data_IF_035995202447
#
_entry.id   IF_035995202447
#
_cell.length_a   1.000
_cell.length_b   1.000
_cell.length_c   1.000
_cell.angle_alpha   90.00
_cell.angle_beta   90.00
_cell.angle_gamma   90.00
#
_symmetry.space_group_name_H-M   'P 1'
#
loop_
_entity.id
_entity.type
_entity.pdbx_description
1 polymer ?
#
# COMPACT_ATOMS: atom_id res chain seq x y z
N UNK A 1 2.53 -5.14 -22.91
CA UNK A 1 1.87 -6.01 -21.77
C UNK A 1 2.39 -7.19 -22.45
N UNK A 2 2.34 -7.57 -21.60
CA UNK A 2 2.37 -9.45 -21.60
C UNK A 2 1.60 -10.29 -20.61
N UNK A 3 0.62 -10.57 -21.28
CA UNK A 3 -0.30 -11.16 -20.10
C UNK A 3 -0.42 -12.85 -19.86
N UNK A 4 -0.09 -13.13 -18.73
CA UNK A 4 0.49 -14.24 -18.24
C UNK A 4 -0.63 -14.64 -17.53
N UNK A 5 -1.06 -16.30 -18.11
CA UNK A 5 -2.16 -16.58 -17.86
C UNK A 5 -1.91 -17.93 -16.94
N UNK A 6 -2.67 -18.37 -15.97
CA UNK A 6 -2.55 -19.48 -15.56
C UNK A 6 -4.13 -19.74 -14.70
N UNK A 7 -4.66 -20.65 -14.39
CA UNK A 7 -5.44 -21.70 -13.86
C UNK A 7 -4.95 -20.81 -12.29
N UNK A 8 -5.75 -20.40 -11.58
CA UNK A 8 -5.52 -19.73 -10.19
C UNK A 8 -6.81 -20.97 -9.16
N UNK A 9 -7.49 -21.52 -9.85
CA UNK A 9 -8.95 -22.39 -9.42
C UNK A 9 -8.25 -23.73 -8.78
N UNK A 10 -8.74 -24.08 -7.21
CA UNK A 10 -8.45 -25.50 -6.75
C UNK A 10 -8.95 -26.11 -6.96
N UNK A 11 -9.45 -26.12 -8.54
CA UNK A 11 -10.05 -27.46 -8.71
C UNK A 11 -9.07 -27.81 -10.15
N UNK A 12 -8.90 -29.07 -10.40
CA UNK A 12 -8.62 -29.86 -11.47
C UNK A 12 -9.25 -29.45 -13.41
N UNK A 13 -9.21 -28.05 -13.21
CA UNK A 13 -10.45 -27.38 -14.31
C UNK A 13 -8.59 -27.07 -15.30
N UNK A 14 -8.86 -27.92 -16.51
CA UNK A 14 -8.32 -27.48 -18.11
C UNK A 14 -7.66 -26.18 -17.78
N UNK A 15 -6.32 -25.86 -18.30
CA UNK A 15 -6.09 -24.75 -19.00
C UNK A 15 -7.28 -23.69 -19.22
N UNK A 16 -8.14 -22.75 -18.48
CA UNK A 16 -9.65 -21.98 -19.29
C UNK A 16 -9.17 -21.80 -20.86
N UNK A 17 -9.83 -22.03 -21.86
CA UNK A 17 -9.45 -21.67 -22.91
C UNK A 17 -9.96 -20.07 -22.82
N UNK A 18 -10.83 -19.78 -22.20
CA UNK A 18 -11.36 -18.43 -21.84
C UNK A 18 -10.87 -17.35 -21.39
N UNK A 19 -10.29 -17.53 -20.75
CA UNK A 19 -8.77 -16.11 -20.55
C UNK A 19 -8.07 -16.10 -21.39
N UNK A 20 -7.73 -17.11 -22.10
CA UNK A 20 -6.94 -16.53 -23.12
C UNK A 20 -7.63 -16.28 -24.69
N UNK A 21 -9.00 -16.75 -25.15
CA UNK A 21 -9.60 -16.29 -25.85
C UNK A 21 -9.93 -14.28 -25.58
N UNK A 22 -10.17 -14.07 -23.72
CA UNK A 22 -10.24 -12.68 -23.94
C UNK A 22 -8.83 -12.14 -24.51
N UNK A 23 -7.68 -12.22 -24.35
CA UNK A 23 -6.62 -12.00 -24.26
C UNK A 23 -6.46 -11.30 -26.08
N UNK A 24 -6.77 -12.87 -26.59
CA UNK A 24 -6.81 -12.78 -28.54
C UNK A 24 -7.61 -11.80 -29.00
N UNK A 25 -8.83 -11.75 -28.09
CA UNK A 25 -9.75 -10.79 -28.66
C UNK A 25 -8.95 -9.20 -28.88
N UNK A 26 -8.51 -9.22 -27.74
CA UNK A 26 -7.75 -7.45 -27.82
C UNK A 26 -6.49 -7.54 -28.49
N UNK A 27 -6.37 -8.83 -29.44
CA UNK A 27 -4.60 -8.64 -29.86
C UNK A 27 -3.51 -8.37 -29.25
N UNK A 28 -3.95 -9.25 -28.18
CA UNK A 28 -2.60 -8.89 -26.84
C UNK A 28 -1.72 -10.25 -26.80
N UNK A 29 -0.81 -10.25 -26.43
CA UNK A 29 0.49 -11.34 -25.74
C UNK A 29 0.02 -12.43 -24.60
N UNK A 30 -0.25 -13.47 -24.72
CA UNK A 30 -0.53 -14.25 -23.67
C UNK A 30 0.35 -15.17 -23.47
N UNK A 31 0.44 -15.84 -22.16
CA UNK A 31 1.73 -17.04 -21.94
C UNK A 31 1.06 -17.96 -21.41
N UNK A 32 0.49 -18.71 -21.50
CA UNK A 32 -0.18 -19.97 -20.48
C UNK A 32 0.91 -20.23 -19.64
N UNK A 33 0.98 -20.73 -18.51
CA UNK A 33 1.95 -21.22 -17.47
C UNK A 33 1.07 -22.26 -16.78
N UNK A 34 1.60 -23.49 -16.74
CA UNK A 34 1.13 -24.97 -16.08
C UNK A 34 1.16 -24.52 -14.78
N UNK A 35 0.47 -24.94 -13.70
CA UNK A 35 0.03 -24.66 -12.14
C UNK A 35 1.55 -25.35 -11.47
N UNK A 36 1.92 -24.79 -10.90
CA UNK A 36 3.09 -25.32 -10.14
C UNK A 36 2.08 -25.31 -8.40
N UNK A 37 2.25 -26.12 -7.31
CA UNK A 37 1.78 -26.05 -6.15
C UNK A 37 0.53 -25.96 -6.12
N UNK A 38 -0.21 -25.22 -4.95
CA UNK A 38 -1.47 -24.80 -4.45
C UNK A 38 -1.48 -23.89 -3.29
N UNK A 39 -2.92 -23.14 -3.52
CA UNK A 39 -2.90 -21.97 -2.63
C UNK A 39 -2.30 -21.05 -2.94
N UNK A 40 -1.63 -20.31 -1.89
CA UNK A 40 -1.10 -19.02 -2.29
C UNK A 40 0.82 -19.33 -2.58
N UNK A 41 1.18 -20.57 -2.71
CA UNK A 41 2.24 -21.08 -3.16
C UNK A 41 2.48 -21.25 -4.37
N UNK A 42 1.25 -21.53 -4.97
CA UNK A 42 0.44 -21.75 -6.77
C UNK A 42 0.83 -20.02 -7.22
N UNK A 43 0.22 -19.27 -6.34
CA UNK A 43 0.29 -17.51 -6.84
C UNK A 43 1.19 -17.36 -7.29
N UNK A 44 2.37 -17.73 -5.70
CA UNK A 44 3.77 -17.21 -5.77
C UNK A 44 5.18 -17.83 -6.35
N UNK A 45 4.69 -19.25 -7.26
CA UNK A 45 5.49 -19.43 -8.33
C UNK A 45 4.68 -19.03 -9.65
N UNK A 46 3.42 -18.59 -10.19
CA UNK A 46 3.02 -18.12 -11.00
C UNK A 46 3.81 -16.47 -11.02
N UNK A 47 3.85 -15.87 -10.15
CA UNK A 47 4.39 -14.23 -10.17
C UNK A 47 5.84 -14.49 -10.45
N UNK A 48 6.72 -15.49 -9.63
CA UNK A 48 7.88 -15.60 -9.82
C UNK A 48 8.26 -16.30 -12.02
N UNK A 49 7.30 -17.13 -11.76
CA UNK A 49 7.84 -17.41 -13.50
C UNK A 49 7.36 -16.28 -14.47
N UNK A 50 6.12 -15.63 -14.33
CA UNK A 50 5.63 -14.56 -14.90
C UNK A 50 7.05 -13.57 -15.22
N UNK A 51 7.17 -13.08 -13.74
CA UNK A 51 8.36 -11.74 -13.68
C UNK A 51 9.43 -12.10 -14.33
N UNK A 52 9.85 -13.99 -14.39
CA UNK A 52 11.22 -14.36 -15.02
C UNK A 52 10.96 -14.54 -16.76
N UNK A 53 9.79 -14.78 -16.87
CA UNK A 53 9.82 -14.50 -18.68
C UNK A 53 9.48 -13.02 -18.81
N UNK A 54 9.14 -12.24 -18.48
CA UNK A 54 9.14 -10.70 -19.25
C UNK A 54 10.07 -10.21 -18.92
N UNK A 55 11.47 -10.50 -18.07
CA UNK A 55 12.57 -9.83 -18.47
C UNK A 55 13.06 -10.94 -19.21
N UNK A 56 13.26 -12.00 -19.52
CA UNK A 56 13.86 -12.99 -20.55
C UNK A 56 13.06 -12.28 -21.84
N UNK A 57 12.25 -12.13 -22.33
CA UNK A 57 11.31 -11.33 -23.09
C UNK A 57 11.21 -10.38 -24.10
N UNK A 58 12.21 -9.74 -22.74
CA UNK A 58 12.47 -7.73 -22.58
C UNK A 58 14.02 -7.57 -22.34
N UNK A 59 14.84 -8.01 -22.40
CA UNK A 59 16.09 -8.52 -21.63
C UNK A 59 17.08 -6.86 -21.68
N UNK A 60 16.48 -5.72 -22.61
CA UNK A 60 17.02 -4.30 -22.51
C UNK A 60 15.99 -3.87 -21.17
N UNK A 61 15.01 -4.01 -20.88
CA UNK A 61 13.95 -3.79 -19.86
C UNK A 61 14.58 -3.62 -18.76
N UNK A 62 14.66 -2.19 -18.11
CA UNK A 62 15.35 -1.88 -16.80
C UNK A 62 14.04 -2.26 -15.75
N UNK A 63 12.77 -2.24 -16.07
CA UNK A 63 11.65 -1.83 -15.25
C UNK A 63 10.47 -2.89 -15.96
N UNK A 64 9.66 -3.35 -14.82
CA UNK A 64 8.49 -3.87 -15.14
C UNK A 64 7.06 -3.07 -14.19
N UNK A 65 6.08 -3.26 -15.21
CA UNK A 65 4.87 -3.29 -14.31
C UNK A 65 4.14 -4.13 -14.35
N UNK A 66 3.39 -4.32 -13.45
CA UNK A 66 2.95 -5.86 -12.89
C UNK A 66 1.34 -5.63 -12.47
N UNK A 67 0.70 -5.93 -13.35
CA UNK A 67 -1.09 -5.62 -12.25
C UNK A 67 -1.55 -6.80 -12.29
N UNK A 68 -2.46 -6.89 -11.34
CA UNK A 68 -3.46 -7.89 -11.51
C UNK A 68 -4.56 -8.22 -12.43
N UNK A 69 -5.44 -9.57 -12.21
CA UNK A 69 -6.23 -9.04 -13.42
C UNK A 69 -7.67 -8.45 -12.90
N UNK A 70 -7.82 -8.44 -11.37
CA UNK A 70 -9.06 -7.46 -10.96
C UNK A 70 -9.02 -6.32 -10.42
N UNK A 71 -8.02 -5.60 -10.94
CA UNK A 71 -7.87 -4.15 -11.25
C UNK A 71 -8.46 -3.24 -12.01
N UNK A 72 -9.21 -2.48 -11.90
CA UNK A 72 -9.15 -0.87 -12.79
C UNK A 72 -7.89 -0.37 -12.39
N UNK A 73 -7.69 0.37 -13.93
CA UNK A 73 -6.54 1.38 -13.88
C UNK A 73 -7.15 2.23 -14.47
N UNK A 74 -6.20 3.52 -13.27
CA UNK A 74 -6.86 4.76 -13.99
C UNK A 74 -6.46 5.45 -14.99
N UNK A 75 -6.91 6.50 -15.93
CA UNK A 75 -7.23 7.15 -17.23
C UNK A 75 -5.55 7.64 -16.95
N UNK A 76 -5.35 8.07 -15.51
CA UNK A 76 -3.69 8.91 -15.75
C UNK A 76 -2.32 7.83 -15.05
N UNK A 77 -2.92 6.69 -15.29
CA UNK A 77 -1.86 5.36 -13.98
C UNK A 77 -0.74 5.75 -15.29
N UNK A 78 -0.33 5.86 -16.57
CA UNK A 78 1.20 5.77 -17.40
C UNK A 78 1.21 7.24 -17.32
N UNK A 79 0.24 8.23 -16.86
CA UNK A 79 1.03 9.80 -16.75
C UNK A 79 1.54 9.81 -15.46
N UNK A 80 0.88 9.24 -14.27
CA UNK A 80 1.94 8.91 -13.12
C UNK A 80 3.05 8.51 -13.07
N UNK A 81 3.02 7.23 -13.87
CA UNK A 81 4.50 6.55 -13.41
C UNK A 81 5.43 7.05 -14.34
N UNK A 82 5.52 7.88 -16.18
CA UNK A 82 5.80 8.41 -16.43
C UNK A 82 6.67 9.47 -15.90
N UNK A 83 6.09 10.56 -14.98
CA UNK A 83 6.57 11.18 -14.07
C UNK A 83 7.51 10.70 -13.12
N UNK A 84 7.20 9.24 -12.37
CA UNK A 84 7.65 9.34 -10.80
C UNK A 84 8.96 8.10 -11.46
N UNK A 85 8.93 7.31 -12.58
CA UNK A 85 10.21 6.15 -12.89
C UNK A 85 11.30 6.35 -12.50
N UNK A 86 11.67 7.95 -12.69
CA UNK A 86 13.19 8.32 -12.93
C UNK A 86 13.45 8.24 -11.16
N UNK A 87 12.53 8.26 -10.29
CA UNK A 87 13.37 7.89 -9.11
C UNK A 87 13.92 6.50 -8.67
N UNK A 88 13.49 5.89 -9.14
CA UNK A 88 13.55 4.27 -8.86
C UNK A 88 15.39 3.71 -9.93
N UNK A 89 15.79 4.79 -10.69
CA UNK A 89 16.96 4.87 -11.35
C UNK A 89 17.73 5.69 -10.48
N UNK A 90 17.37 6.71 -9.47
CA UNK A 90 18.43 8.00 -8.80
C UNK A 90 18.03 7.86 -7.52
N UNK A 91 17.53 6.89 -6.77
CA UNK A 91 17.43 6.42 -5.43
C UNK A 91 17.27 4.93 -5.03
N UNK A 92 18.41 4.55 -4.65
CA UNK A 92 18.27 3.30 -4.16
C UNK A 92 17.61 3.05 -3.19
N UNK A 93 17.58 3.93 -2.22
CA UNK A 93 16.70 3.81 -1.01
C UNK A 93 15.22 3.03 -1.50
N UNK A 94 14.69 3.34 -2.50
CA UNK A 94 13.17 2.99 -3.17
C UNK A 94 13.55 1.50 -3.77
N UNK A 95 12.35 0.37 -3.41
CA UNK A 95 11.50 -0.69 -3.60
C UNK A 95 11.01 -0.80 -4.64
N UNK A 96 9.94 0.20 -5.03
CA UNK A 96 9.15 0.15 -5.56
C UNK A 96 8.05 1.14 -5.79
N UNK A 97 7.35 1.87 -6.94
CA UNK A 97 6.65 2.48 -6.78
C UNK A 97 4.91 1.51 -7.40
N UNK A 98 4.27 1.81 -6.33
CA UNK A 98 2.73 1.56 -6.18
C UNK A 98 1.66 2.51 -6.88
N UNK A 99 0.94 2.43 -7.45
CA UNK A 99 -0.80 2.79 -7.53
C UNK A 99 -1.45 3.52 -6.20
N UNK A 100 -1.26 2.47 -5.62
CA UNK A 100 -2.07 1.89 -4.66
C UNK A 100 -1.32 2.72 -2.80
N UNK A 101 -2.38 3.45 -2.29
CA UNK A 101 -2.20 3.55 -1.29
C UNK A 101 -3.70 2.96 0.09
N UNK A 102 -2.34 2.63 0.84
CA UNK A 102 -3.63 1.57 1.89
C UNK A 102 -4.29 1.81 2.39
N UNK A 103 -4.39 3.46 2.83
CA UNK A 103 -4.99 4.26 3.76
C UNK A 103 -5.92 5.43 2.94
N UNK A 104 -5.62 4.86 1.42
CA UNK A 104 -6.27 6.07 0.36
C UNK A 104 -8.03 5.74 0.54
N UNK A 105 -8.79 6.01 1.49
CA UNK A 105 -10.13 6.02 1.14
C UNK A 105 -11.10 7.61 0.79
N UNK A 106 -12.20 7.27 0.58
CA UNK A 106 -12.93 8.62 -0.19
C UNK A 106 -12.75 9.23 0.72
N UNK A 107 -13.12 9.20 1.67
CA UNK A 107 -13.08 10.52 3.08
C UNK A 107 -11.35 10.78 3.56
N UNK A 108 -10.60 10.14 3.34
CA UNK A 108 -8.93 10.65 3.73
C UNK A 108 -7.97 10.71 2.84
N UNK A 109 -8.26 10.94 1.57
CA UNK A 109 -7.46 11.16 0.43
C UNK A 109 -7.95 12.19 -0.18
N UNK A 110 -7.65 13.26 -0.79
CA UNK A 110 -7.65 14.51 -1.48
C UNK A 110 -7.19 15.03 -2.67
N UNK A 111 -5.69 14.83 -2.94
CA UNK A 111 -5.01 15.70 -3.55
C UNK A 111 -4.29 14.70 -4.59
N UNK A 112 -4.72 14.38 -5.82
CA UNK A 112 -4.52 13.71 -7.03
C UNK A 112 -3.06 13.68 -7.00
N UNK A 113 -2.20 15.27 -7.10
CA UNK A 113 -0.99 15.60 -7.09
C UNK A 113 0.18 14.69 -6.32
N UNK A 114 -0.35 14.58 -5.09
CA UNK A 114 0.75 14.49 -3.71
C UNK A 114 0.96 13.21 -3.86
N UNK A 115 2.27 12.56 -3.77
CA UNK A 115 2.83 11.39 -3.27
C UNK A 115 3.82 11.18 -1.70
N UNK A 116 3.86 10.31 -1.24
CA UNK A 116 4.54 9.62 -0.01
C UNK A 116 5.69 8.67 -0.87
N UNK A 117 6.40 8.31 0.68
CA UNK A 117 7.16 7.21 0.59
C UNK A 117 6.48 6.69 1.50
N UNK A 118 6.36 5.47 2.09
CA UNK A 118 5.68 4.23 2.77
C UNK A 118 7.13 2.98 3.05
N UNK A 119 7.14 2.64 4.28
CA UNK A 119 7.66 1.76 4.45
C UNK A 119 6.78 0.33 4.70
N UNK A 120 6.69 0.12 3.05
CA UNK A 120 5.86 -1.24 2.60
C UNK A 120 6.34 -1.28 1.23
N UNK A 121 5.64 -2.64 0.92
CA UNK A 121 5.61 -2.92 -0.74
C UNK A 121 4.01 -3.29 -0.69
N UNK A 122 2.42 -2.40 -1.34
CA UNK A 122 1.18 -2.04 -1.24
C UNK A 122 1.28 -3.05 -2.87
N UNK A 123 1.36 -3.16 -3.22
CA UNK A 123 1.60 -4.02 -4.61
C UNK A 123 0.11 -3.51 -5.57
N UNK A 124 -0.74 -3.78 -5.86
CA UNK A 124 -1.78 -3.59 -6.51
C UNK A 124 -1.45 -3.03 -7.84
N UNK A 125 -0.67 -3.27 -9.07
CA UNK A 125 -0.32 -2.19 -9.64
C UNK A 125 0.96 -1.58 -9.10
N UNK A 126 2.24 -1.75 -9.28
CA UNK A 126 3.30 -1.69 -9.01
C UNK A 126 4.70 -1.53 -9.85
N UNK A 127 5.58 -1.00 -9.87
CA UNK A 127 6.66 -1.33 -10.71
C UNK A 127 7.67 -1.58 -10.24
N UNK A 128 8.47 -3.00 -10.57
CA UNK A 128 9.39 -3.33 -10.19
C UNK A 128 10.94 -3.52 -10.93
N UNK A 129 12.01 -2.67 -10.34
CA UNK A 129 13.10 -2.43 -11.03
C UNK A 129 14.35 -4.22 -11.51
N UNK A 130 14.17 -3.60 -12.46
CA UNK A 130 14.85 -5.87 -13.28
C UNK A 130 16.22 -5.95 -12.07
N UNK A 131 17.13 -5.68 -11.37
CA UNK A 131 18.41 -5.74 -10.22
C UNK A 131 17.46 -6.56 -9.33
N UNK A 132 16.55 -5.38 -8.82
CA UNK A 132 15.90 -6.01 -7.58
C UNK A 132 14.87 -7.34 -8.10
N UNK A 133 14.79 -7.27 -8.79
CA UNK A 133 14.09 -9.07 -9.21
C UNK A 133 15.17 -9.88 -9.36
N UNK A 134 16.47 -9.34 -10.36
CA UNK A 134 16.73 -10.67 -11.04
C UNK A 134 18.24 -11.04 -9.70
N UNK A 135 19.03 -9.86 -9.08
CA UNK A 135 19.69 -9.81 -8.57
C UNK A 135 19.65 -10.36 -6.43
N UNK A 136 18.62 -9.81 -6.36
CA UNK A 136 17.82 -9.96 -5.14
C UNK A 136 16.56 -11.10 -4.78
N UNK A 137 15.62 -10.97 -5.50
CA UNK A 137 14.34 -11.85 -5.38
C UNK A 137 14.14 -13.01 -5.71
N UNK A 138 14.72 -13.01 -6.91
CA UNK A 138 14.66 -14.40 -7.76
C UNK A 138 15.31 -15.42 -7.17
N UNK A 139 16.41 -15.26 -6.92
CA UNK A 139 17.98 -16.45 -6.35
C UNK A 139 17.11 -16.85 -5.31
N UNK A 140 16.63 -16.85 -4.63
CA UNK A 140 16.04 -16.52 -2.80
C UNK A 140 14.69 -16.90 -3.01
N UNK A 141 13.60 -16.44 -3.99
CA UNK A 141 12.38 -16.70 -4.43
C UNK A 141 12.28 -18.08 -3.77
N UNK A 142 10.53 -17.95 -2.61
CA UNK A 142 10.39 -19.02 -1.92
C UNK A 142 10.20 -20.18 -2.80
N UNK A 143 10.88 -21.65 -2.52
CA UNK A 143 10.08 -22.77 -2.54
C UNK A 143 8.90 -23.10 -3.03
N UNK A 144 8.58 -24.00 -4.04
CA UNK A 144 7.10 -24.66 -4.30
C UNK A 144 6.42 -25.21 -2.84
N UNK A 145 7.35 -25.55 -1.92
CA UNK A 145 6.42 -25.97 -0.49
C UNK A 145 5.79 -25.34 0.17
N UNK A 146 6.30 -23.77 -0.05
CA UNK A 146 6.50 -22.52 1.31
C UNK A 146 5.03 -22.29 0.80
N UNK A 147 4.18 -22.56 1.52
CA UNK A 147 2.26 -22.19 1.90
C UNK A 147 2.52 -20.34 1.69
N UNK A 148 3.32 -19.08 1.59
CA UNK A 148 3.44 -18.60 2.19
C UNK A 148 3.08 -17.05 0.50
N UNK A 149 2.97 -16.23 1.30
CA UNK A 149 1.74 -15.19 0.28
C UNK A 149 3.67 -14.14 -0.62
N UNK A 150 3.56 -13.96 -1.44
CA UNK A 150 4.61 -13.39 -2.13
C UNK A 150 4.84 -12.41 -1.69
N UNK A 151 3.59 -10.94 -1.39
CA UNK A 151 3.60 -10.06 -1.48
C UNK A 151 4.04 -9.89 0.23
N UNK A 152 3.69 -10.78 0.90
CA UNK A 152 3.95 -10.87 3.07
C UNK A 152 5.57 -10.81 2.67
N UNK A 153 6.12 -12.07 1.93
CA UNK A 153 7.23 -12.41 1.80
C UNK A 153 8.29 -11.23 1.07
N UNK A 154 7.70 -10.28 0.50
CA UNK A 154 8.53 -9.52 0.16
C UNK A 154 8.84 -8.10 0.84
N UNK A 155 7.64 -8.04 1.93
CA UNK A 155 7.38 -7.36 3.03
C UNK A 155 8.45 -7.13 4.28
N UNK A 156 8.78 -8.52 4.08
CA UNK A 156 9.92 -8.70 5.01
C UNK A 156 11.21 -8.01 5.29
N UNK A 157 11.92 -8.07 6.37
CA UNK A 157 12.98 -6.78 6.26
C UNK A 157 13.59 -7.10 5.50
N UNK A 158 14.33 -8.65 5.52
CA UNK A 158 15.42 -9.93 4.80
C UNK A 158 15.34 -8.98 3.33
N UNK A 159 14.03 -9.10 2.67
CA UNK A 159 13.68 -8.54 1.16
C UNK A 159 13.62 -6.81 1.20
N UNK A 160 12.95 -6.22 2.22
CA UNK A 160 12.89 -5.04 1.84
C UNK A 160 13.64 -4.14 2.19
N UNK A 161 14.63 -4.96 3.13
CA UNK A 161 15.90 -4.49 3.39
C UNK A 161 15.64 -2.64 4.03
N UNK A 162 14.63 -2.48 4.88
CA UNK A 162 14.70 -0.83 4.96
C UNK A 162 14.38 -0.10 3.96
N UNK A 163 13.80 -0.45 2.89
CA UNK A 163 13.58 0.41 1.59
C UNK A 163 12.24 1.11 1.42
N UNK A 164 11.94 1.59 0.37
CA UNK A 164 10.64 2.28 0.70
C UNK A 164 9.87 2.02 -0.59
N UNK A 165 8.36 2.38 -0.46
CA UNK A 165 7.83 2.79 -1.86
C UNK A 165 7.35 4.09 -1.93
N UNK A 166 7.00 4.59 -3.66
CA UNK A 166 6.39 5.58 -3.36
C UNK A 166 4.53 5.28 -3.91
N UNK A 167 4.22 5.85 -3.12
CA UNK A 167 2.46 5.94 -3.58
C UNK A 167 2.02 7.43 -3.66
N UNK A 168 0.92 7.27 -4.34
CA UNK A 168 0.27 8.73 -4.73
C UNK A 168 -0.86 8.65 -3.07
N UNK A 169 -1.40 10.11 -3.07
CA UNK A 169 -2.82 10.22 -2.44
C UNK A 169 -3.86 9.10 -2.34
N UNK A 170 -4.15 9.96 -3.97
CA UNK A 170 -5.43 9.36 -4.46
C UNK A 170 -4.84 8.38 -5.28
N UNK A 171 -5.29 6.60 -4.85
CA UNK A 171 -5.02 5.31 -5.92
C UNK A 171 -5.32 5.63 -7.15
N UNK A 172 -4.30 4.99 -7.82
CA UNK A 172 -4.49 4.83 -9.45
C UNK A 172 -4.58 3.46 -9.92
N UNK A 173 -5.06 2.59 -9.21
CA UNK A 173 -5.99 1.34 -9.37
C UNK A 173 -7.03 1.28 -8.05
N UNK A 174 -8.21 0.35 -8.65
CA UNK A 174 -8.97 -0.02 -7.59
C UNK A 174 -9.53 -1.49 -8.03
N UNK A 175 -9.48 -1.90 -6.86
CA UNK A 175 -9.70 -3.28 -6.72
C UNK A 175 -10.81 -3.84 -6.61
N UNK A 176 -11.77 -4.89 -7.51
CA UNK A 176 -13.01 -4.93 -7.62
C UNK A 176 -13.20 -6.72 -7.34
N UNK A 177 -12.10 -7.05 -7.37
CA UNK A 177 -11.85 -8.60 -7.30
C UNK A 177 -13.13 -9.20 -5.75
N UNK A 178 -14.23 -9.17 -5.99
CA UNK A 178 -15.27 -10.21 -4.97
C UNK A 178 -14.78 -11.51 -4.46
N UNK A 179 -14.96 -12.19 -5.26
CA UNK A 179 -14.01 -13.73 -5.32
C UNK A 179 -12.78 -13.82 -5.67
N UNK A 180 -11.83 -14.21 -4.68
CA UNK A 180 -10.67 -14.35 -4.88
C UNK A 180 -10.04 -15.27 -3.71
N UNK A 181 -9.00 -16.10 -3.89
CA UNK A 181 -8.04 -16.85 -2.82
C UNK A 181 -8.10 -16.53 -1.34
N UNK A 182 -8.08 -15.28 -1.11
CA UNK A 182 -8.42 -14.34 0.02
C UNK A 182 -9.32 -13.50 0.45
N UNK A 183 -10.18 -13.49 -0.95
CA UNK A 183 -11.34 -12.67 -0.94
C UNK A 183 -12.77 -12.96 -0.32
N UNK A 184 -13.55 -12.16 0.16
CA UNK A 184 -15.12 -12.49 0.14
C UNK A 184 -15.44 -11.02 0.46
N UNK A 185 -17.12 -11.09 0.10
CA UNK A 185 -17.89 -10.03 -0.34
C UNK A 185 -17.78 -9.14 0.84
N UNK A 186 -17.80 -9.45 2.32
CA UNK A 186 -17.64 -8.75 3.30
C UNK A 186 -16.66 -8.38 3.75
N UNK A 187 -15.52 -8.72 3.38
CA UNK A 187 -14.42 -8.05 3.42
C UNK A 187 -13.98 -7.09 2.50
N UNK A 188 -14.34 -7.69 1.37
CA UNK A 188 -14.48 -6.14 -0.32
C UNK A 188 -14.55 -5.08 0.39
N UNK A 189 -16.15 -5.22 0.97
CA UNK A 189 -17.52 -4.03 0.86
C UNK A 189 -16.76 -2.55 2.48
N UNK A 190 -16.08 -3.76 3.52
CA UNK A 190 -15.59 -3.07 4.65
C UNK A 190 -14.08 -2.21 4.22
N UNK A 191 -13.21 -2.78 3.25
CA UNK A 191 -11.86 -2.55 3.11
C UNK A 191 -11.59 -1.94 1.78
N UNK A 192 -12.40 -2.47 0.83
CA UNK A 192 -12.12 -2.29 -1.15
C UNK A 192 -12.90 -1.00 -1.26
N UNK A 193 -14.29 -0.92 -0.91
CA UNK A 193 -15.21 -0.71 -1.77
C UNK A 193 -15.53 0.97 -1.61
N UNK A 194 -14.40 1.29 -0.57
CA UNK A 194 -14.40 2.69 -0.55
C UNK A 194 -13.11 3.78 -0.75
N UNK A 195 -12.34 2.53 -0.96
CA UNK A 195 -11.11 3.60 -1.78
C UNK A 195 -11.77 4.30 -2.94
N UNK A 196 -10.74 5.30 -2.71
CA UNK A 196 -10.89 6.38 -3.07
C UNK A 196 -9.95 5.91 -4.52
N UNK A 197 -10.58 6.05 -5.91
CA UNK A 197 -9.75 6.14 -7.35
C UNK A 197 -10.05 7.31 -8.31
N UNK A 198 -8.55 7.72 -8.18
CA UNK A 198 -8.36 9.05 -9.43
C UNK A 198 -8.94 8.82 -11.01
N UNK A 199 -9.81 9.36 -11.46
CA UNK A 199 -10.61 9.61 -12.50
C UNK A 199 -10.05 11.05 -13.48
N UNK A 200 -9.15 11.61 -12.43
CA UNK A 200 -8.75 12.98 -13.21
C UNK A 200 -8.06 12.56 -14.13
N UNK A 201 -7.70 12.79 -15.43
CA UNK A 201 -6.50 12.73 -16.69
C UNK A 201 -5.23 13.82 -16.71
N UNK A 202 -4.12 12.92 -16.61
CA UNK A 202 -3.08 13.60 -16.96
C UNK A 202 -2.47 14.98 -15.52
N UNK A 203 -3.07 14.35 -14.25
CA UNK A 203 -2.76 14.76 -13.48
C UNK A 203 -0.87 15.58 -13.11
N UNK A 204 -0.73 16.60 -12.76
CA UNK A 204 0.81 17.47 -12.46
C UNK A 204 0.91 17.01 -11.63
N UNK A 205 2.02 16.41 -11.45
CA UNK A 205 2.57 15.64 -9.48
C UNK A 205 3.00 16.96 -9.47
N UNK A 206 3.44 16.94 -8.12
CA UNK A 206 3.95 18.64 -7.27
C UNK A 206 5.24 17.78 -6.70
N UNK A 207 6.31 19.22 -7.35
CA UNK A 207 7.40 18.20 -6.41
C UNK A 207 8.31 16.76 -6.10
N UNK A 208 8.13 16.33 -7.26
CA UNK A 208 8.37 14.81 -7.65
C UNK A 208 9.49 14.15 -7.02
N UNK A 209 10.96 15.38 -7.44
CA UNK A 209 12.24 15.26 -7.07
C UNK A 209 12.51 15.46 -5.32
N UNK A 210 11.35 15.94 -4.63
CA UNK A 210 10.98 15.99 -3.23
C UNK A 210 11.22 14.46 -2.39
N UNK A 211 10.54 13.47 -3.10
CA UNK A 211 10.57 11.92 -2.92
C UNK A 211 11.79 11.21 -2.35
N UNK A 212 12.87 12.18 -3.22
CA UNK A 212 14.18 11.18 -2.71
C UNK A 212 14.67 11.42 -1.51
N UNK A 213 15.60 10.10 -0.90
CA UNK A 213 15.03 10.25 0.76
C UNK A 213 15.63 11.37 1.54
N UNK A 214 17.01 12.36 1.04
CA UNK A 214 17.32 13.17 1.84
C UNK A 214 16.38 14.32 1.60
N UNK A 215 15.59 14.31 0.45
CA UNK A 215 15.11 15.80 0.38
C UNK A 215 13.79 15.50 0.48
N UNK A 216 12.83 13.94 1.13
CA UNK A 216 11.36 13.75 1.49
C UNK A 216 11.32 14.26 3.02
N UNK A 217 12.82 14.25 3.82
CA UNK A 217 12.72 14.52 5.32
C UNK A 217 12.93 15.81 5.06
N UNK A 218 12.98 16.72 4.52
CA UNK A 218 12.87 18.25 4.49
C UNK A 218 11.73 18.90 4.00
N UNK A 219 10.82 18.02 2.98
CA UNK A 219 9.69 18.35 3.31
C UNK A 219 8.74 18.50 4.69
N UNK A 220 8.97 16.64 5.02
CA UNK A 220 8.36 16.57 6.52
C UNK A 220 8.73 17.55 7.30
N UNK A 221 10.14 17.90 7.40
CA UNK A 221 10.48 18.83 8.38
C UNK A 221 9.45 20.37 7.88
N UNK A 222 9.36 20.95 6.76
CA UNK A 222 8.38 22.29 6.30
C UNK A 222 7.16 21.61 7.12
N UNK A 223 6.31 20.53 6.28
CA UNK A 223 5.01 20.32 6.80
C UNK A 223 5.04 20.34 8.36
N UNK A 224 5.86 19.29 9.31
CA UNK A 224 5.77 19.68 10.51
C UNK A 224 6.03 21.29 11.07
N UNK A 225 6.95 21.94 10.33
CA UNK A 225 6.63 23.85 11.17
C UNK A 225 5.58 24.23 10.98
N UNK A 226 4.97 23.92 9.83
CA UNK A 226 3.74 25.01 10.04
C UNK A 226 2.29 24.20 10.30
N UNK A 227 2.39 22.67 10.95
CA UNK A 227 1.26 22.23 11.30
C UNK A 227 0.69 22.31 12.98
N UNK A 228 -0.54 22.99 12.66
CA UNK A 228 -0.88 23.51 14.01
C UNK A 228 -1.24 21.93 15.02
N UNK A 229 -0.91 21.83 16.24
CA UNK A 229 -0.97 21.12 17.12
C UNK A 229 -2.88 20.78 17.39
N UNK A 230 -3.34 19.52 17.38
CA UNK A 230 -4.47 19.32 17.87
C UNK A 230 -4.43 19.28 19.07
N UNK A 231 -5.70 19.48 19.96
CA UNK A 231 -6.14 19.11 21.26
C UNK A 231 -6.15 17.90 21.92
N UNK A 232 -5.15 17.48 22.31
CA UNK A 232 -5.24 16.19 22.69
C UNK A 232 -6.11 15.65 23.63
N UNK A 233 -7.10 16.59 24.83
CA UNK A 233 -7.83 16.58 25.68
C UNK A 233 -8.87 15.79 25.03
N UNK A 234 -9.76 15.98 23.46
CA UNK A 234 -10.94 15.73 22.63
C UNK A 234 -10.41 14.25 22.39
N UNK A 235 -11.89 13.50 21.95
CA UNK A 235 -11.59 12.04 21.78
C UNK A 235 -11.29 11.93 19.82
N UNK A 236 -9.65 11.75 19.41
CA UNK A 236 -9.42 11.48 18.55
C UNK A 236 -10.58 11.10 17.52
N UNK A 237 -11.51 9.92 17.72
CA UNK A 237 -12.32 9.34 16.84
C UNK A 237 -13.47 10.08 16.85
N UNK A 238 -13.96 11.55 17.37
CA UNK A 238 -14.85 12.27 16.62
C UNK A 238 -14.66 13.56 15.61
N UNK A 239 -15.05 13.95 14.91
CA UNK A 239 -15.24 14.81 13.91
C UNK A 239 -14.73 16.03 14.39
N UNK A 240 -15.42 16.68 15.69
CA UNK A 240 -15.21 17.50 16.33
C UNK A 240 -13.33 18.05 16.86
N UNK A 241 -12.54 16.71 16.53
CA UNK A 241 -11.23 16.90 17.09
C UNK A 241 -10.60 17.69 16.23
N UNK A 242 -10.75 17.40 14.76
CA UNK A 242 -10.56 18.46 13.43
C UNK A 242 -11.20 19.49 13.29
N UNK A 243 -10.69 20.98 13.81
CA UNK A 243 -11.95 22.20 13.22
C UNK A 243 -12.09 22.34 12.35
N UNK A 244 -13.62 22.91 11.83
CA UNK A 244 -14.23 23.16 10.73
C UNK A 244 -13.22 24.54 10.23
N UNK A 245 -12.53 23.85 9.25
CA UNK A 245 -11.49 24.31 8.61
C UNK A 245 -11.17 23.21 7.07
N UNK A 246 -10.69 24.44 6.25
CA UNK A 246 -10.11 23.32 5.12
C UNK A 246 -8.98 24.17 4.37
N UNK A 247 -7.53 23.12 3.81
CA UNK A 247 -6.98 23.54 3.67
C UNK A 247 -5.29 23.52 4.79
N UNK A 248 -5.55 23.55 5.81
CA UNK A 248 -5.40 23.62 6.71
C UNK A 248 -4.03 22.00 7.21
N UNK A 249 -2.55 22.15 7.61
CA UNK A 249 -2.16 20.92 8.31
C UNK A 249 -2.03 21.04 9.65
N UNK A 250 -2.65 20.28 10.12
CA UNK A 250 -2.71 19.83 11.80
C UNK A 250 -1.81 18.54 12.11
N UNK A 251 -1.27 18.68 13.10
CA UNK A 251 -0.58 17.04 14.06
C UNK A 251 -0.87 17.12 15.35
N UNK A 252 -1.30 15.48 15.36
CA UNK A 252 -1.48 15.30 16.44
C UNK A 252 -0.47 13.71 16.90
N UNK A 253 0.15 13.75 18.45
CA UNK A 253 1.18 12.80 18.39
C UNK A 253 0.54 11.50 19.43
N UNK A 254 0.74 10.25 18.54
CA UNK A 254 -0.34 9.21 19.61
C UNK A 254 1.22 8.46 20.17
N UNK A 255 0.87 7.41 20.97
CA UNK A 255 1.77 6.34 22.13
C UNK A 255 2.16 5.15 21.21
N UNK A 256 3.43 5.42 20.95
CA UNK A 256 4.18 3.92 20.68
C UNK A 256 5.28 3.18 21.09
N UNK A 257 5.47 2.82 21.91
CA UNK A 257 6.19 2.47 22.98
C UNK A 257 7.67 1.96 21.57
N UNK A 258 7.60 1.20 21.05
CA UNK A 258 8.27 0.03 20.10
C UNK A 258 7.56 0.06 18.78
N UNK A 259 8.30 -0.54 18.22
CA UNK A 259 7.71 -1.03 16.63
C UNK A 259 6.50 -1.82 16.91
N UNK A 260 6.72 -2.54 17.95
CA UNK A 260 5.59 -3.70 18.06
C UNK A 260 4.06 -3.02 18.94
N UNK A 261 4.49 -1.95 19.50
CA UNK A 261 3.18 -1.25 19.71
C UNK A 261 2.32 -0.53 18.76
N UNK A 262 1.74 -1.52 18.37
CA UNK A 262 0.68 -0.81 16.85
C UNK A 262 -0.24 -0.28 17.65
N UNK A 263 -0.67 -0.28 18.97
CA UNK A 263 -1.98 -0.77 19.82
C UNK A 263 -3.24 0.56 19.49
N UNK A 264 -2.07 1.91 19.38
CA UNK A 264 -3.09 3.19 19.54
C UNK A 264 -3.23 3.51 18.16
N UNK A 265 -2.21 3.26 17.36
CA UNK A 265 -2.77 3.09 15.92
C UNK A 265 -3.37 2.76 15.37
N UNK A 266 -3.72 1.27 15.65
CA UNK A 266 -4.66 0.12 14.89
C UNK A 266 -6.03 0.85 15.64
N UNK A 267 -6.75 1.15 16.90
CA UNK A 267 -7.38 1.66 17.16
C UNK A 267 -8.13 2.84 16.85
N UNK A 268 -7.02 3.63 16.37
CA UNK A 268 -7.52 5.03 15.51
C UNK A 268 -7.65 4.73 14.18
N UNK A 269 -6.82 3.91 13.36
CA UNK A 269 -7.48 3.37 12.17
C UNK A 269 -9.05 2.92 12.03
N UNK A 270 -9.33 2.06 12.65
CA UNK A 270 -10.55 1.53 13.09
C UNK A 270 -11.58 2.42 13.40
N UNK A 271 -11.29 3.26 14.49
CA UNK A 271 -12.28 4.41 14.60
C UNK A 271 -12.32 5.05 13.39
N UNK A 272 -11.38 5.52 12.88
CA UNK A 272 -11.61 6.41 11.22
C UNK A 272 -12.09 5.88 9.81
N UNK A 273 -12.20 4.41 9.97
CA UNK A 273 -13.12 3.67 8.95
C UNK A 273 -12.08 3.33 7.92
N UNK A 274 -10.51 2.81 8.16
CA UNK A 274 -9.92 2.68 7.56
C UNK A 274 -8.74 1.47 7.74
N UNK A 275 -7.64 1.10 6.75
CA UNK A 275 -7.01 -0.22 6.88
C UNK A 275 -6.51 -0.02 8.48
N UNK A 276 -6.87 -1.21 9.30
CA UNK A 276 -6.33 -1.74 10.56
C UNK A 276 -6.27 -3.14 10.57
N UNK A 277 -6.45 -4.28 9.96
CA UNK A 277 -5.43 -5.29 9.93
C UNK A 277 -4.52 -5.60 10.31
N UNK A 278 -3.58 -4.30 10.00
CA UNK A 278 -1.77 -4.46 9.73
C UNK A 278 -1.01 -3.30 9.76
N UNK A 279 -0.69 -2.84 10.28
CA UNK A 279 0.03 -1.42 10.28
C UNK A 279 0.65 -0.89 8.51
N UNK A 280 0.24 -0.32 8.19
CA UNK A 280 0.57 0.44 6.67
C UNK A 280 0.72 2.39 6.63
N UNK A 281 1.25 2.64 5.24
CA UNK A 281 0.64 3.74 5.20
C UNK A 281 1.65 4.79 6.17
N UNK A 282 2.76 4.33 7.00
CA UNK A 282 3.74 4.97 7.43
C UNK A 282 4.95 5.42 6.88
N UNK A 283 6.02 6.19 7.44
CA UNK A 283 7.32 6.52 6.93
C UNK A 283 7.50 7.29 8.39
N UNK A 284 8.45 5.95 9.06
CA UNK A 284 9.26 6.49 10.33
C UNK A 284 8.41 7.00 11.38
N UNK A 285 7.72 6.51 11.60
CA UNK A 285 6.20 6.38 12.59
C UNK A 285 5.78 8.26 11.87
N UNK A 286 5.07 8.54 11.20
CA UNK A 286 4.49 9.36 10.81
C UNK A 286 3.40 8.83 9.96
N UNK A 287 2.16 9.05 10.05
CA UNK A 287 1.39 8.68 8.97
C UNK A 287 0.63 10.03 8.44
N UNK A 288 0.05 10.01 7.09
CA UNK A 288 -0.23 10.83 6.58
C UNK A 288 -1.65 10.63 5.83
N UNK A 289 -2.58 11.58 6.43
CA UNK A 289 -3.74 11.45 5.86
C UNK A 289 -4.62 12.89 5.92
N UNK A 290 -5.77 12.86 5.56
CA UNK A 290 -7.04 13.82 5.32
C UNK A 290 -8.03 13.72 5.70
N UNK A 291 -8.49 14.48 6.80
CA UNK A 291 -9.58 15.15 7.25
C UNK A 291 -10.28 16.04 7.48
N UNK A 292 -11.27 16.85 6.65
CA UNK A 292 -12.37 17.73 6.43
C UNK A 292 -11.46 17.78 5.33
N UNK A 293 -10.83 17.56 4.77
CA UNK A 293 -9.82 18.68 3.72
C UNK A 293 -8.61 19.34 4.11
N UNK A 294 -8.55 18.88 5.79
CA UNK A 294 -7.38 19.12 6.11
C UNK A 294 -5.99 18.23 6.00
N UNK A 295 -4.75 18.35 5.95
CA UNK A 295 -3.84 17.43 5.68
C UNK A 295 -3.12 16.82 7.35
N UNK A 296 -3.76 15.77 7.90
CA UNK A 296 -3.64 15.47 9.48
C UNK A 296 -2.12 14.51 9.21
N UNK A 297 -0.95 15.15 10.10
CA UNK A 297 0.33 14.08 10.47
C UNK A 297 -0.25 13.51 11.96
N UNK A 298 -0.13 12.04 11.71
CA UNK A 298 -0.15 11.21 12.82
C UNK A 298 1.89 11.05 13.38
N UNK A 299 2.20 11.43 14.33
CA UNK A 299 3.52 10.98 14.66
C UNK A 299 3.61 10.03 16.26
N UNK A 300 4.15 9.11 15.73
CA UNK A 300 3.94 7.95 16.71
C UNK A 300 5.03 8.65 18.07
N UNK A 301 4.82 8.61 19.39
CA UNK A 301 5.84 8.68 20.14
C UNK A 301 6.22 8.23 21.17
N UNK A 302 7.47 7.45 21.39
CA UNK A 302 8.62 8.40 21.27
C UNK A 302 9.73 8.03 19.70
N UNK A 303 9.05 6.62 19.15
CA UNK A 303 9.62 6.01 18.52
C UNK A 303 9.79 6.70 17.31
N UNK A 304 9.20 7.82 16.60
CA UNK A 304 9.46 8.74 15.56
C UNK A 304 10.73 9.30 16.23
N UNK A 305 11.37 9.77 14.96
CA UNK A 305 12.41 10.78 14.95
C UNK A 305 11.57 11.80 14.95
N UNK A 306 10.28 12.16 14.79
CA UNK A 306 9.63 13.58 14.27
C UNK A 306 8.94 13.83 15.52
N UNK A 307 9.30 13.21 17.62
CA UNK A 307 8.87 13.45 18.54
C UNK A 307 9.25 14.12 18.90
N UNK A 308 10.54 15.01 18.46
CA UNK A 308 11.28 15.95 18.94
C UNK A 308 10.24 17.55 18.59
N UNK A 309 9.28 17.87 17.82
CA UNK A 309 8.21 18.58 17.57
C UNK A 309 7.25 18.43 18.52
N UNK A 310 7.38 17.62 19.26
CA UNK A 310 6.06 17.73 20.28
C UNK A 310 5.92 18.32 21.36
N UNK A 311 5.40 19.28 22.12
CA UNK A 311 5.43 20.51 23.14
C UNK A 311 5.36 19.41 24.14
N UNK A 312 6.01 19.83 25.66
CA UNK A 312 6.08 19.27 26.70
C UNK A 312 5.15 19.45 27.04
N UNK A 313 3.85 20.25 26.36
CA UNK A 313 2.51 19.99 27.49
C UNK A 313 1.64 19.14 26.82
N UNK A 314 1.98 18.72 25.81
CA UNK A 314 1.33 17.71 25.30
C UNK A 314 1.31 16.35 25.62
N UNK A 315 0.57 15.64 25.75
CA UNK A 315 0.63 14.50 26.07
C UNK A 315 -0.19 13.30 25.00
N UNK A 316 1.27 12.31 24.97
CA UNK A 316 0.58 11.32 23.00
C UNK A 316 -0.79 10.76 23.64
N UNK A 317 -1.75 10.99 22.91
CA UNK A 317 -2.57 9.76 22.79
C UNK A 317 -2.32 8.92 22.74
N UNK A 318 -3.17 7.75 23.86
CA UNK A 318 -3.48 6.65 23.76
C UNK A 318 -4.80 5.95 23.44
N UNK A 319 -4.66 5.08 22.53
CA UNK A 319 -6.03 4.34 22.82
C UNK A 319 -5.88 2.81 22.57
N UNK A 320 -7.22 2.27 23.92
CA UNK A 320 -6.60 0.53 24.23
C UNK A 320 -7.77 0.30 23.26
N UNK A 321 -7.95 -1.34 23.06
CA UNK A 321 -9.09 -1.84 22.43
C UNK A 321 -10.08 -1.90 23.74
N UNK A 322 -11.51 -2.06 23.65
CA UNK A 322 -12.33 -2.42 24.58
C UNK A 322 -11.76 -3.54 25.10
N UNK A 323 -12.78 -3.81 26.13
CA UNK A 323 -12.27 -5.12 26.94
C UNK A 323 -12.98 -6.13 26.40
N UNK A 324 -12.06 -7.89 26.10
CA UNK A 324 -12.95 -8.49 25.38
C UNK A 324 -14.11 -8.79 26.54
N UNK A 325 -15.13 -9.02 25.83
CA UNK A 325 -16.10 -9.75 26.90
C UNK A 325 -16.09 -10.68 27.22
N UNK A 326 -15.52 -11.48 28.02
CA UNK A 326 -15.81 -12.95 28.18
C UNK A 326 -17.01 -13.57 27.89
N UNK A 327 -16.85 -14.19 27.05
CA UNK A 327 -17.76 -15.07 26.07
C UNK A 327 -18.99 -15.29 27.49
N UNK A 328 -20.02 -15.04 26.48
CA UNK A 328 -21.20 -16.08 27.73
C UNK A 328 -20.98 -17.60 27.46
N UNK A 329 -21.14 -18.07 28.69
CA UNK A 329 -20.80 -20.29 28.36
C UNK A 329 -21.93 -20.32 26.70
N UNK A 330 -21.45 -20.85 25.87
CA UNK A 330 -21.34 -21.69 25.21
C UNK A 330 -21.93 -22.90 25.59
N UNK A 331 -23.39 -23.06 25.41
CA UNK A 331 -24.26 -23.87 26.33
C UNK A 331 -24.30 -25.53 25.31
N UNK A 332 -23.74 -26.11 26.03
CA UNK A 332 -23.36 -27.46 25.39
C UNK A 332 -25.12 -28.18 24.87
N UNK A 333 -25.22 -28.14 23.32
CA UNK A 333 -26.25 -28.79 22.88
C UNK A 333 -25.59 -29.94 21.92
#
# INVERSE_FOLDING_TARGET
FVFHVTSCQTRSVPLTQEPMDVVELFGLKGVQHTPISIKNARVSQHYKASLTATFNLHPEANFAIVLEEDLDVSVDFFSFLSQTIHLLDQDDSLFCISAWNDQGYEHIAEDPALLYRVESMPGLGWVLKKSIYKDELEPKWPTPEKLWDWDMWMRMPEQRKGRECVIPDVSRSYHFGIVGLNMNGYFHEVYFKKHKFNTVPNVQLKNVDSLKKDSYEVEIQELLKVAEVLDHTKNPCEDSFVPDSEGKTYIMFIKMESDSDTSTWTELAKCLHVWDLDVRGYHRGLWRLFRKRNHVLVVAVPISPYSVKKPAAVTPIRLEPPPREEGAPVDPM
#
